data_IF_936760644858
#
_entry.id   IF_936760644858
#
_cell.length_a   1.000
_cell.length_b   1.000
_cell.length_c   1.000
_cell.angle_alpha   90.00
_cell.angle_beta   90.00
_cell.angle_gamma   90.00
#
_symmetry.space_group_name_H-M   'P 1'
#
loop_
_entity.id
_entity.type
_entity.pdbx_description
1 polymer ?
#
# COMPACT_ATOMS: atom_id res chain seq x y z
N UNK A 1 22.14 -17.19 -13.54
CA UNK A 1 22.81 -16.76 -12.38
C UNK A 1 21.32 -16.89 -11.25
N UNK A 2 21.57 -17.16 -10.00
CA UNK A 2 20.32 -16.84 -8.97
C UNK A 2 20.02 -15.38 -8.84
N UNK A 3 18.88 -15.64 -9.86
CA UNK A 3 17.83 -13.87 -9.40
C UNK A 3 18.20 -13.62 -7.71
N UNK A 4 18.85 -12.64 -6.94
CA UNK A 4 18.68 -11.90 -5.51
C UNK A 4 17.64 -11.26 -5.90
N UNK A 5 16.18 -11.80 -5.04
CA UNK A 5 15.54 -10.89 -5.31
C UNK A 5 16.16 -9.53 -4.09
N UNK A 6 15.92 -8.10 -4.12
CA UNK A 6 15.92 -7.17 -3.53
C UNK A 6 15.26 -6.84 -2.38
N UNK A 7 16.12 -6.49 -1.76
CA UNK A 7 15.10 -6.38 -0.24
C UNK A 7 15.61 -5.01 0.93
N UNK A 8 14.55 -4.19 1.56
CA UNK A 8 14.64 -3.21 2.29
C UNK A 8 15.88 -3.67 3.51
N UNK A 9 16.79 -2.74 3.88
CA UNK A 9 17.40 -3.07 4.79
C UNK A 9 16.46 -2.97 6.50
N UNK A 10 16.50 -3.90 7.45
CA UNK A 10 15.93 -3.35 9.11
C UNK A 10 16.57 -2.85 9.59
N UNK A 11 15.98 -2.05 10.09
CA UNK A 11 16.17 -1.09 11.62
C UNK A 11 15.32 -1.59 12.47
N UNK A 12 15.79 -0.91 13.80
CA UNK A 12 15.58 -1.75 15.08
C UNK A 12 13.93 -1.32 15.14
N UNK A 13 13.17 -0.70 14.76
CA UNK A 13 12.18 0.13 14.38
C UNK A 13 11.33 0.08 13.28
N UNK A 14 11.84 -1.05 12.34
CA UNK A 14 11.14 -1.32 11.00
C UNK A 14 11.33 -2.71 11.44
N UNK A 15 12.12 -3.53 11.96
CA UNK A 15 12.54 -4.75 12.11
C UNK A 15 11.10 -5.88 12.88
N UNK A 16 10.38 -6.75 12.28
CA UNK A 16 9.65 -7.64 12.51
C UNK A 16 9.71 -8.44 14.17
N UNK A 17 9.65 -8.05 15.11
CA UNK A 17 9.62 -8.94 16.57
C UNK A 17 8.66 -9.94 16.82
N UNK A 18 7.07 -9.60 16.54
CA UNK A 18 6.76 -10.89 16.73
C UNK A 18 5.40 -11.44 15.85
N UNK A 19 6.00 -12.97 15.56
CA UNK A 19 5.60 -13.35 14.77
C UNK A 19 6.02 -13.15 13.38
N UNK A 20 7.96 -13.89 13.80
CA UNK A 20 8.65 -13.31 12.68
C UNK A 20 9.15 -14.32 11.27
N UNK A 21 8.01 -14.99 11.59
CA UNK A 21 8.02 -15.49 10.21
C UNK A 21 7.05 -16.09 9.12
N UNK A 22 6.27 -14.60 10.03
CA UNK A 22 5.48 -13.40 9.12
C UNK A 22 6.28 -12.63 7.97
N UNK A 23 7.15 -12.42 8.41
CA UNK A 23 7.79 -11.16 8.09
C UNK A 23 8.53 -11.32 6.45
N UNK A 24 8.21 -9.98 5.60
CA UNK A 24 8.86 -10.02 4.52
C UNK A 24 9.39 -9.14 4.12
N UNK A 25 10.64 -8.82 3.73
CA UNK A 25 11.26 -7.70 3.35
C UNK A 25 11.67 -7.51 1.96
N UNK A 26 11.38 -7.86 0.98
CA UNK A 26 11.85 -8.10 -0.13
C UNK A 26 10.99 -6.99 -0.84
N UNK A 27 11.69 -6.30 -1.83
CA UNK A 27 11.23 -5.23 -2.61
C UNK A 27 9.82 -5.48 -3.29
N UNK A 28 9.66 -6.28 -4.06
CA UNK A 28 8.69 -6.38 -4.72
C UNK A 28 7.32 -6.94 -3.95
N UNK A 29 7.38 -7.71 -2.71
CA UNK A 29 6.21 -7.96 -2.19
C UNK A 29 5.75 -7.12 -1.63
N UNK A 30 6.87 -5.44 -1.10
CA UNK A 30 6.16 -4.44 -0.12
C UNK A 30 6.01 -3.77 -1.45
N UNK A 31 5.95 -3.11 -2.55
CA UNK A 31 5.36 -2.81 -3.78
C UNK A 31 4.16 -3.44 -3.72
N UNK A 32 3.68 -4.38 -4.29
CA UNK A 32 2.98 -4.92 -4.58
C UNK A 32 2.11 -4.52 -3.29
N UNK A 33 1.90 -4.90 -2.49
CA UNK A 33 0.96 -4.44 -1.13
C UNK A 33 0.78 -2.94 -1.19
N UNK A 34 1.64 -2.25 -1.06
CA UNK A 34 1.72 -0.91 -1.11
C UNK A 34 0.50 -0.43 -2.57
N UNK A 35 1.28 -0.28 -3.83
CA UNK A 35 0.87 -0.38 -4.59
C UNK A 35 -1.15 -0.87 -5.07
N UNK A 36 -1.51 -1.51 -4.24
CA UNK A 36 -2.72 -2.59 -4.97
C UNK A 36 -3.34 -1.78 -3.65
N UNK A 37 -3.33 -1.59 -2.41
CA UNK A 37 -3.72 -0.22 -1.40
C UNK A 37 -4.51 0.67 -1.60
N UNK A 38 -5.85 0.82 -1.45
CA UNK A 38 -6.59 2.20 -2.23
C UNK A 38 -6.04 3.39 -1.61
N UNK A 39 -5.70 2.90 -0.26
CA UNK A 39 -5.56 4.57 0.47
C UNK A 39 -4.47 3.83 1.70
N UNK A 40 -3.29 4.67 1.77
CA UNK A 40 -2.32 4.41 2.12
C UNK A 40 -2.60 5.51 3.43
N UNK A 41 -2.13 5.12 4.67
CA UNK A 41 -1.98 5.58 6.38
C UNK A 41 -0.70 6.37 5.96
N UNK A 42 -0.63 7.90 5.59
CA UNK A 42 0.83 8.51 5.90
C UNK A 42 1.04 9.24 7.23
N UNK A 43 1.71 9.06 8.14
CA UNK A 43 2.00 9.75 9.23
C UNK A 43 3.56 10.31 9.14
N UNK A 44 3.56 11.40 10.17
CA UNK A 44 4.31 12.36 10.56
C UNK A 44 4.05 13.05 11.63
N UNK A 45 5.61 13.53 12.48
CA UNK A 45 5.13 14.46 13.34
C UNK A 45 4.93 15.91 13.12
N UNK A 46 3.57 16.97 13.17
CA UNK A 46 3.70 18.02 12.91
C UNK A 46 4.54 19.04 14.37
N UNK A 47 5.49 19.77 13.62
CA UNK A 47 6.14 20.65 14.72
C UNK A 47 5.36 21.13 16.08
N UNK A 48 4.14 21.45 16.19
CA UNK A 48 3.15 21.88 17.24
C UNK A 48 1.85 21.33 17.65
N UNK A 49 1.83 19.92 17.55
CA UNK A 49 1.32 18.59 17.83
C UNK A 49 2.21 17.55 18.90
N UNK A 50 1.34 17.67 20.19
CA UNK A 50 2.24 16.35 21.01
C UNK A 50 1.62 14.97 20.14
N UNK A 51 0.76 14.76 18.95
CA UNK A 51 0.31 13.72 18.47
C UNK A 51 1.35 13.64 16.91
N UNK A 52 1.05 12.52 16.54
CA UNK A 52 1.63 12.43 15.29
C UNK A 52 0.48 12.60 14.24
N UNK A 53 0.38 13.00 13.35
CA UNK A 53 -0.14 13.48 12.20
C UNK A 53 -0.72 11.81 11.53
N UNK A 54 -1.99 11.78 10.97
CA UNK A 54 -2.04 10.22 10.52
C UNK A 54 -3.24 10.55 9.08
N UNK A 55 -2.87 10.71 8.11
CA UNK A 55 -3.77 11.17 6.70
C UNK A 55 -3.91 9.93 5.83
N UNK A 56 -5.08 9.77 5.13
CA UNK A 56 -5.70 9.04 4.35
C UNK A 56 -5.26 9.36 3.00
N UNK A 57 -4.39 8.84 2.06
CA UNK A 57 -3.87 9.32 1.19
C UNK A 57 -3.71 8.38 -0.43
N UNK A 58 -3.85 8.72 -1.22
CA UNK A 58 -3.47 7.68 -2.48
C UNK A 58 -1.91 8.21 -2.79
N UNK A 59 -1.51 7.02 -2.69
CA UNK A 59 0.01 7.16 -3.46
C UNK A 59 0.37 6.10 -4.30
N UNK A 60 1.46 5.81 -4.90
CA UNK A 60 1.89 4.72 -5.96
C UNK A 60 3.40 4.73 -6.00
N UNK A 61 3.64 3.99 -5.31
CA UNK A 61 5.47 3.66 -6.00
C UNK A 61 5.69 3.36 -7.13
N UNK A 62 6.90 4.03 -7.69
CA UNK A 62 7.24 4.38 -8.93
C UNK A 62 8.85 4.97 -9.12
N UNK A 63 9.45 4.54 -10.61
CA UNK A 63 10.81 5.52 -10.84
C UNK A 63 10.67 6.98 -11.27
N UNK A 64 10.54 7.98 -11.16
CA UNK A 64 10.82 8.92 -12.65
C UNK A 64 12.51 8.74 -13.10
N UNK A 65 13.35 8.77 -12.46
CA UNK A 65 14.62 8.06 -13.26
C UNK A 65 14.72 6.76 -14.14
N UNK A 66 14.23 5.76 -14.11
CA UNK A 66 14.07 4.43 -14.61
C UNK A 66 12.25 4.33 -14.59
N UNK A 67 11.74 5.26 -15.13
CA UNK A 67 10.12 4.85 -15.61
C UNK A 67 9.68 3.06 -16.12
N UNK A 68 11.44 2.50 -16.33
CA UNK A 68 10.50 1.04 -16.94
C UNK A 68 10.88 -0.05 -15.59
N UNK A 69 11.08 0.33 -14.30
CA UNK A 69 11.39 0.01 -12.99
C UNK A 69 10.26 -1.04 -12.87
N UNK A 70 10.72 -1.98 -12.46
CA UNK A 70 9.54 -3.08 -11.87
C UNK A 70 9.43 -3.21 -10.60
N UNK A 71 8.26 -4.09 -9.78
CA UNK A 71 8.27 -3.96 -8.34
C UNK A 71 9.27 -4.67 -7.28
N UNK A 72 10.29 -5.35 -8.29
CA UNK A 72 11.10 -5.64 -7.04
C UNK A 72 12.69 -4.82 -7.47
N UNK A 73 12.46 -3.40 -7.86
CA UNK A 73 13.50 -2.59 -7.85
C UNK A 73 13.30 -1.47 -7.15
N UNK A 74 14.75 -0.79 -6.61
CA UNK A 74 14.19 0.67 -5.89
C UNK A 74 13.53 1.68 -6.24
N UNK A 75 12.01 1.79 -5.36
CA UNK A 75 11.44 2.78 -5.62
C UNK A 75 10.70 3.85 -4.95
N UNK A 76 10.45 4.40 -5.49
CA UNK A 76 9.82 5.90 -4.58
C UNK A 76 8.45 6.00 -4.47
N UNK A 77 8.14 6.66 -3.37
CA UNK A 77 6.38 6.72 -3.00
C UNK A 77 5.82 8.08 -3.52
N UNK A 78 5.12 7.97 -4.37
CA UNK A 78 4.71 9.56 -4.72
C UNK A 78 3.36 9.69 -3.90
N UNK A 79 2.89 10.83 -3.24
CA UNK A 79 1.68 11.56 -3.05
C UNK A 79 1.57 12.66 -3.28
N UNK A 80 -0.02 13.48 -3.43
CA UNK A 80 -0.57 14.44 -4.19
C UNK A 80 -0.91 15.28 -3.02
N UNK A 81 -0.96 16.49 -3.48
CA UNK A 81 -2.40 17.15 -2.64
C UNK A 81 -2.40 18.55 -2.97
N UNK A 82 -3.15 19.44 -1.73
CA UNK A 82 -2.99 20.76 -2.38
C UNK A 82 -1.76 21.71 -2.09
N UNK A 83 -1.54 22.29 -2.92
CA UNK A 83 0.08 23.12 -2.74
C UNK A 83 -0.30 23.52 -0.95
N UNK A 84 -1.32 24.40 -0.69
CA UNK A 84 -1.41 24.95 0.83
C UNK A 84 -1.89 24.06 2.05
N UNK A 85 -2.22 22.68 1.60
CA UNK A 85 -2.15 21.67 2.66
C UNK A 85 -0.92 21.85 3.64
N UNK A 86 -1.40 21.43 4.83
CA UNK A 86 -0.43 21.83 6.45
C UNK A 86 0.72 20.50 5.54
N UNK A 87 0.66 19.16 5.23
CA UNK A 87 1.34 18.45 4.64
C UNK A 87 2.59 19.21 3.97
N UNK A 88 2.26 19.74 2.93
CA UNK A 88 2.73 20.14 1.89
C UNK A 88 3.72 21.33 2.38
N UNK A 89 3.36 22.32 3.47
CA UNK A 89 4.30 23.51 4.32
C UNK A 89 5.00 22.75 4.97
N UNK A 90 4.54 22.28 5.72
CA UNK A 90 5.69 21.31 6.62
C UNK A 90 6.74 20.77 5.90
N UNK A 91 6.23 20.12 5.19
CA UNK A 91 7.27 19.18 4.04
C UNK A 91 8.44 20.53 3.76
N UNK A 92 7.68 21.50 3.01
CA UNK A 92 8.76 22.71 2.66
C UNK A 92 9.47 23.66 3.56
N UNK A 93 8.89 23.40 5.13
CA UNK A 93 9.68 24.08 6.23
C UNK A 93 11.12 23.35 6.69
N UNK A 94 10.47 21.54 6.75
CA UNK A 94 11.78 20.47 6.83
C UNK A 94 12.91 20.54 5.74
N UNK A 95 12.53 21.04 4.33
CA UNK A 95 13.55 21.17 2.77
C UNK A 95 14.23 22.37 3.11
N UNK A 96 13.76 23.48 4.34
CA UNK A 96 14.35 24.69 4.33
C UNK A 96 15.92 25.04 5.27
N UNK A 97 15.11 24.08 6.13
CA UNK A 97 16.19 24.29 7.33
C UNK A 97 17.49 23.68 7.69
N UNK A 98 18.05 23.60 6.31
CA UNK A 98 19.52 22.33 5.98
C UNK A 98 20.52 23.02 6.61
N UNK A 99 20.69 23.63 8.07
CA UNK A 99 22.31 24.67 8.47
C UNK A 99 22.77 23.51 9.39
N UNK A 100 22.41 22.20 9.24
CA UNK A 100 23.11 21.40 10.29
C UNK A 100 23.10 20.11 9.84
N UNK A 101 24.40 19.77 10.06
CA UNK A 101 24.90 18.21 9.12
C UNK A 101 24.17 17.10 9.56
N UNK A 102 24.43 16.21 9.02
CA UNK A 102 23.87 14.46 8.68
C UNK A 102 22.62 14.00 8.38
N UNK A 103 22.12 14.97 9.02
CA UNK A 103 20.24 14.52 8.26
C UNK A 103 19.61 13.80 7.11
N UNK A 104 19.10 12.98 7.10
CA UNK A 104 18.52 12.36 6.05
C UNK A 104 17.75 13.75 5.41
N UNK A 105 17.77 14.01 3.92
CA UNK A 105 16.81 15.21 3.44
C UNK A 105 15.37 14.71 3.22
N UNK A 106 14.73 15.83 3.92
CA UNK A 106 13.20 15.72 3.86
C UNK A 106 12.07 15.55 4.91
N UNK A 107 11.15 15.56 4.84
CA UNK A 107 10.22 15.23 6.17
C UNK A 107 10.32 13.98 6.21
N UNK A 108 10.70 13.31 7.78
CA UNK A 108 10.33 11.94 8.02
C UNK A 108 8.86 11.49 7.78
N UNK A 109 8.56 10.58 7.92
CA UNK A 109 7.14 9.86 7.52
C UNK A 109 7.37 8.25 7.62
N UNK A 110 5.85 7.95 8.32
CA UNK A 110 5.61 6.39 7.93
C UNK A 110 4.39 5.88 7.09
N UNK A 111 4.66 5.42 6.25
CA UNK A 111 3.01 5.03 5.36
C UNK A 111 3.40 3.38 5.75
N UNK A 112 2.01 3.57 5.77
CA UNK A 112 0.52 2.10 6.54
C UNK A 112 0.24 1.83 5.13
N UNK A 113 0.48 0.34 4.63
CA UNK A 113 -0.81 -0.46 3.75
C UNK A 113 -1.34 -1.54 4.56
N UNK A 114 -2.16 -1.81 4.11
CA UNK A 114 -3.13 -2.98 5.06
C UNK A 114 -4.14 -3.29 4.13
N UNK A 115 -4.30 -4.86 4.21
CA UNK A 115 -5.39 -5.37 3.66
C UNK A 115 -5.83 -6.34 4.64
N UNK A 116 -7.50 -7.07 4.95
CA UNK A 116 -7.62 -8.41 5.00
C UNK A 116 -8.73 -8.86 4.62
N UNK A 117 -7.67 -10.12 4.64
CA UNK A 117 -8.14 -11.03 3.23
C UNK A 117 -8.41 -12.40 3.77
N UNK A 118 -9.01 -12.15 5.14
CA UNK A 118 -9.67 -13.78 5.67
C UNK A 118 -9.79 -13.24 7.55
N UNK A 119 -10.66 -13.78 7.74
CA UNK A 119 -11.15 -14.14 9.14
C UNK A 119 -11.36 -15.59 9.48
N UNK A 120 -10.39 -15.45 10.43
CA UNK A 120 -9.99 -17.35 10.77
C UNK A 120 -10.30 -17.30 12.54
N UNK A 121 -11.45 -18.29 12.32
CA UNK A 121 -12.59 -18.97 13.80
C UNK A 121 -11.70 -19.94 13.89
N UNK A 122 -11.60 -20.23 15.24
CA UNK A 122 -10.62 -20.55 16.26
C UNK A 122 -11.42 -21.70 17.45
N UNK A 123 -10.83 -22.70 17.95
CA UNK A 123 -11.68 -23.33 18.76
C UNK A 123 -12.18 -22.31 19.97
N UNK A 124 -10.76 -21.35 20.38
CA UNK A 124 -11.49 -20.27 21.55
C UNK A 124 -10.82 -18.98 21.24
N UNK A 125 -11.27 -18.10 21.59
CA UNK A 125 -11.33 -16.57 21.76
C UNK A 125 -9.92 -16.04 21.59
N UNK A 126 -8.89 -16.62 21.83
CA UNK A 126 -8.02 -15.91 22.19
C UNK A 126 -6.52 -16.77 20.72
N UNK A 127 -7.39 -17.46 19.82
CA UNK A 127 -6.42 -18.05 18.73
C UNK A 127 -7.56 -17.32 17.96
N UNK A 128 -8.47 -16.96 17.81
CA UNK A 128 -8.73 -16.05 16.65
C UNK A 128 -7.80 -14.96 15.79
N UNK A 129 -8.19 -14.82 14.43
CA UNK A 129 -7.27 -14.12 13.87
C UNK A 129 -7.64 -13.64 12.68
N UNK A 130 -6.98 -12.64 12.05
CA UNK A 130 -6.93 -12.88 10.22
C UNK A 130 -6.25 -13.16 9.39
N UNK A 131 -5.92 -13.44 8.38
CA UNK A 131 -5.66 -13.34 7.36
C UNK A 131 -5.40 -12.24 6.88
N UNK A 132 -4.07 -11.52 6.59
CA UNK A 132 -3.66 -10.12 6.46
C UNK A 132 -2.40 -9.97 5.39
N UNK A 133 -2.40 -8.66 4.69
CA UNK A 133 -1.10 -8.55 3.90
C UNK A 133 -1.22 -7.31 4.44
N UNK A 134 0.24 -6.78 5.37
CA UNK A 134 0.34 -5.00 5.66
C UNK A 134 1.26 -5.10 4.62
N UNK A 135 2.34 -3.75 4.64
CA UNK A 135 3.37 -3.09 4.10
C UNK A 135 3.80 -1.67 5.66
N UNK A 136 4.49 -1.48 6.05
CA UNK A 136 5.20 -0.30 6.56
C UNK A 136 6.55 0.13 5.81
N UNK A 137 6.51 1.31 5.38
CA UNK A 137 7.91 2.29 4.70
C UNK A 137 8.09 3.05 5.73
N UNK A 138 9.23 3.34 6.27
CA UNK A 138 9.87 5.05 6.84
C UNK A 138 10.51 5.02 5.53
N UNK A 139 10.56 6.82 5.60
CA UNK A 139 11.17 7.13 4.43
C UNK A 139 11.39 8.71 4.55
N UNK A 140 11.75 9.79 3.97
CA UNK A 140 11.81 11.07 3.88
C UNK A 140 11.48 12.01 2.44
N UNK A 141 10.48 12.93 2.99
CA UNK A 141 9.34 13.42 1.64
C UNK A 141 10.48 14.81 1.64
N UNK A 142 9.80 15.33 0.37
CA UNK A 142 10.16 15.78 -0.33
C UNK A 142 9.89 16.87 -1.70
N UNK A 143 9.63 18.15 -1.37
CA UNK A 143 8.63 18.27 -2.64
C UNK A 143 9.46 18.04 -4.36
N UNK A 144 8.63 17.50 -5.10
CA UNK A 144 8.41 17.62 -6.22
C UNK A 144 8.52 19.05 -7.05
N UNK A 145 9.99 19.41 -7.19
CA UNK A 145 10.28 20.79 -7.82
C UNK A 145 10.06 20.68 -9.94
N UNK A 146 10.96 19.39 -10.37
CA UNK A 146 10.77 19.33 -11.50
C UNK A 146 9.53 18.93 -12.58
N UNK A 147 9.34 19.87 -13.55
CA UNK A 147 7.76 20.12 -14.07
C UNK A 147 7.86 18.33 -14.67
N UNK A 148 8.90 18.11 -15.18
CA UNK A 148 8.83 16.29 -15.80
C UNK A 148 8.87 15.15 -15.02
N UNK A 149 9.00 15.45 -13.68
CA UNK A 149 9.22 14.66 -12.59
C UNK A 149 7.25 14.80 -11.83
N UNK A 150 6.94 16.00 -11.75
CA UNK A 150 5.57 16.29 -11.36
C UNK A 150 4.41 15.94 -12.06
N UNK A 151 4.56 16.02 -13.88
CA UNK A 151 3.75 15.56 -14.67
C UNK A 151 4.20 13.86 -14.61
N UNK A 152 5.39 13.06 -14.69
CA UNK A 152 5.17 11.61 -14.45
C UNK A 152 3.85 11.52 -13.37
N UNK A 153 4.53 11.95 -11.90
CA UNK A 153 4.01 11.08 -10.64
C UNK A 153 2.22 11.41 -10.78
N UNK A 154 2.03 12.85 -11.21
CA UNK A 154 0.62 13.03 -11.60
C UNK A 154 -0.25 11.82 -12.12
N UNK A 155 0.48 11.31 -13.39
CA UNK A 155 -0.05 10.24 -14.66
C UNK A 155 -0.20 9.00 -13.43
N UNK A 156 1.36 8.88 -12.78
CA UNK A 156 1.38 7.66 -12.38
C UNK A 156 0.27 7.34 -11.29
N UNK A 157 -0.24 8.54 -10.62
CA UNK A 157 -1.23 8.52 -9.16
C UNK A 157 -2.46 8.00 -9.80
N UNK A 158 -2.83 9.31 -11.34
CA UNK A 158 -3.77 9.20 -11.64
C UNK A 158 -3.92 7.75 -12.27
N UNK A 159 -3.47 6.97 -13.26
CA UNK A 159 -3.43 5.44 -13.33
C UNK A 159 -3.41 4.26 -12.13
N UNK A 160 -2.68 4.54 -10.82
CA UNK A 160 -3.05 3.60 -9.53
C UNK A 160 -4.49 3.71 -9.24
N UNK A 161 -4.95 4.63 -9.50
CA UNK A 161 -6.65 4.51 -9.30
C UNK A 161 -7.28 3.71 -9.93
N UNK A 162 -7.18 4.11 -11.48
CA UNK A 162 -7.64 3.18 -12.46
C UNK A 162 -7.00 3.18 -13.67
N UNK A 163 -6.23 2.07 -14.32
CA UNK A 163 -5.00 1.85 -15.12
C UNK A 163 -5.78 2.25 -16.58
N UNK A 164 -4.75 3.43 -17.25
CA UNK A 164 -5.19 3.90 -18.19
C UNK A 164 -5.69 5.38 -17.85
N UNK A 165 -6.21 5.75 -16.91
CA UNK A 165 -7.54 7.03 -16.54
C UNK A 165 -6.92 7.96 -17.20
N UNK A 166 -4.92 7.88 -17.26
CA UNK A 166 -4.41 9.41 -17.29
C UNK A 166 -4.96 9.91 -19.18
N UNK A 167 -4.58 8.79 -19.79
CA UNK A 167 -4.89 9.20 -21.03
C UNK A 167 -6.03 9.03 -21.59
N UNK A 168 -6.98 8.48 -21.38
CA UNK A 168 -8.73 8.47 -20.96
C UNK A 168 -9.71 10.15 -20.32
N UNK A 169 -8.42 10.85 -19.51
CA UNK A 169 -8.47 12.22 -19.35
C UNK A 169 -8.71 13.61 -20.19
N UNK A 170 -9.28 14.26 -19.97
CA UNK A 170 -8.72 15.69 -20.80
C UNK A 170 -6.89 16.14 -20.09
N UNK A 171 -6.27 15.95 -21.41
CA UNK A 171 -4.51 15.76 -21.19
C UNK A 171 -4.22 17.16 -21.86
N UNK A 172 -3.21 17.73 -21.69
CA UNK A 172 -2.66 17.87 -20.11
C UNK A 172 -3.12 18.86 -19.32
N UNK A 173 -2.28 18.92 -18.24
CA UNK A 173 -3.22 19.41 -17.31
C UNK A 173 -3.10 21.25 -17.31
N UNK A 174 -3.73 21.78 -17.29
CA UNK A 174 -4.01 23.11 -17.59
C UNK A 174 -3.33 23.88 -16.01
N UNK A 175 -2.64 25.06 -16.44
CA UNK A 175 -2.12 26.02 -15.75
C UNK A 175 -2.63 25.75 -14.22
N UNK A 176 -4.04 26.35 -14.08
CA UNK A 176 -4.38 26.50 -12.89
C UNK A 176 -4.59 24.85 -11.86
N UNK A 177 -4.48 24.18 -12.68
CA UNK A 177 -4.01 22.70 -12.08
C UNK A 177 -2.53 22.42 -11.31
N UNK A 178 -1.92 22.92 -12.07
CA UNK A 178 -0.35 22.78 -12.25
C UNK A 178 0.31 23.46 -11.24
N UNK A 179 -0.57 24.87 -10.71
CA UNK A 179 -0.18 25.45 -10.00
C UNK A 179 -0.74 24.82 -8.26
N UNK A 180 -2.28 24.42 -8.37
CA UNK A 180 -3.26 24.06 -7.08
C UNK A 180 -2.37 22.75 -6.62
N UNK A 181 -1.73 21.84 -7.34
CA UNK A 181 -1.37 20.60 -6.90
C UNK A 181 0.13 20.58 -6.35
N UNK A 182 0.72 20.49 -5.56
CA UNK A 182 2.01 19.55 -5.10
C UNK A 182 2.10 18.40 -4.91
N UNK A 183 3.20 17.62 -5.50
CA UNK A 183 3.71 16.23 -5.84
C UNK A 183 4.73 16.36 -4.45
N UNK A 184 4.52 15.09 -3.33
CA UNK A 184 5.80 14.65 -2.72
C UNK A 184 6.33 13.29 -3.29
N UNK A 185 7.95 13.41 -3.10
CA UNK A 185 8.21 12.18 -3.43
C UNK A 185 8.98 11.56 -1.79
N UNK A 186 9.01 10.84 -1.64
CA UNK A 186 9.26 9.49 -0.24
C UNK A 186 10.20 9.42 -0.61
N UNK A 187 11.38 9.00 0.05
CA UNK A 187 12.67 8.29 -0.65
C UNK A 187 12.34 7.54 0.85
N UNK A 188 12.33 5.83 0.22
CA UNK A 188 12.14 4.94 1.37
C UNK A 188 13.82 4.48 2.09
N UNK A 189 13.89 4.66 3.49
CA UNK A 189 15.18 4.33 4.00
C UNK A 189 14.95 2.87 4.59
N UNK A 190 13.86 2.28 5.12
CA UNK A 190 13.74 1.12 5.33
C UNK A 190 11.79 0.81 5.19
N UNK A 191 11.82 -0.59 4.91
CA UNK A 191 10.15 -1.23 4.82
C UNK A 191 10.48 -2.50 5.87
N UNK A 192 9.16 -2.95 6.09
CA UNK A 192 8.58 -4.45 6.41
C UNK A 192 7.05 -4.78 5.64
N UNK A 193 7.08 -6.01 5.63
CA UNK A 193 5.73 -6.38 5.33
C UNK A 193 5.79 -7.66 6.36
N UNK A 194 3.97 -7.51 6.65
CA UNK A 194 3.95 -8.74 7.57
C UNK A 194 2.63 -9.18 7.00
N UNK A 195 2.74 -10.93 6.64
CA UNK A 195 1.53 -11.47 5.43
C UNK A 195 1.39 -12.57 6.78
N UNK A 196 0.02 -13.30 6.52
CA UNK A 196 -0.78 -14.52 7.60
C UNK A 196 -1.46 -14.58 6.55
N UNK A 197 -1.12 -16.28 6.14
CA UNK A 197 -2.65 -17.05 5.43
C UNK A 197 -2.97 -18.05 6.13
N UNK A 198 -3.51 -19.32 5.83
CA UNK A 198 -4.13 -20.40 6.33
C UNK A 198 -4.82 -20.46 7.38
N UNK A 199 -5.60 -21.49 7.96
CA UNK A 199 -6.53 -22.08 8.47
C UNK A 199 -6.01 -21.58 10.41
N UNK A 200 -6.89 -21.93 10.89
CA UNK A 200 -6.71 -21.57 12.68
C UNK A 200 -5.69 -22.91 12.81
N UNK A 201 -4.99 -21.85 14.30
CA UNK A 201 -4.32 -23.17 14.90
C UNK A 201 -4.73 -23.08 16.38
N UNK A 202 -5.28 -24.37 16.89
CA UNK A 202 -5.59 -24.86 18.06
C UNK A 202 -4.42 -25.06 18.97
N UNK A 203 -4.54 -25.30 20.04
CA UNK A 203 -3.82 -26.14 21.39
C UNK A 203 -4.24 -27.64 21.06
N UNK A 204 -3.33 -28.08 21.70
CA UNK A 204 -3.32 -29.33 20.94
C UNK A 204 -4.57 -30.25 22.30
N UNK A 205 -5.11 -29.79 23.65
CA UNK A 205 -5.79 -29.99 24.62
C UNK A 205 -7.06 -29.61 23.88
N UNK A 206 -7.24 -28.67 22.94
CA UNK A 206 -8.90 -27.85 22.48
C UNK A 206 -9.17 -29.48 21.28
N UNK A 207 -8.01 -29.66 20.77
CA UNK A 207 -8.61 -30.25 19.91
C UNK A 207 -8.40 -31.74 20.19
N UNK A 208 -8.31 -32.20 21.42
CA UNK A 208 -8.50 -33.37 21.70
C UNK A 208 -10.09 -33.54 22.78
N UNK A 209 -10.43 -32.60 22.96
CA UNK A 209 -11.50 -32.29 23.52
C UNK A 209 -12.94 -32.37 22.26
N UNK A 210 -13.67 -33.61 21.97
CA UNK A 210 -14.91 -34.10 21.19
C UNK A 210 -15.78 -33.29 21.15
N UNK A 211 -16.02 -32.87 22.86
CA UNK A 211 -17.46 -32.12 22.73
C UNK A 211 -17.78 -30.44 22.24
N UNK A 212 -15.93 -30.26 22.52
CA UNK A 212 -15.79 -28.78 21.98
C UNK A 212 -15.74 -28.77 20.18
N UNK A 213 -15.08 -29.96 19.76
CA UNK A 213 -14.65 -29.39 18.53
C UNK A 213 -16.56 -29.97 17.83
N UNK A 214 -17.51 -31.00 18.79
CA UNK A 214 -18.68 -31.02 17.89
C UNK A 214 -19.81 -29.83 18.18
N UNK A 215 -19.10 -28.51 18.84
CA UNK A 215 -20.30 -27.67 19.42
C UNK A 215 -19.20 -26.00 18.69
N UNK A 216 -18.18 -26.45 18.75
CA UNK A 216 -17.37 -24.96 17.70
C UNK A 216 -17.07 -25.20 16.52
N UNK A 217 -17.91 -24.21 15.67
CA UNK A 217 -17.46 -24.13 14.16
C UNK A 217 -15.83 -23.51 14.13
N UNK A 218 -14.73 -24.12 13.15
CA UNK A 218 -13.73 -23.66 12.99
C UNK A 218 -13.73 -23.36 11.23
N UNK A 219 -12.81 -22.53 11.22
CA UNK A 219 -12.44 -22.34 9.94
C UNK A 219 -12.25 -20.87 9.30
N UNK A 220 -11.88 -20.25 7.60
CA UNK A 220 -11.96 -19.09 7.28
C UNK A 220 -13.02 -18.45 6.67
N UNK A 221 -13.20 -17.57 6.87
CA UNK A 221 -13.90 -16.35 5.98
C UNK A 221 -12.92 -15.73 5.36
N UNK A 222 -13.11 -16.17 4.18
CA UNK A 222 -12.21 -15.27 3.07
C UNK A 222 -13.27 -13.45 2.85
N UNK A 223 -12.21 -12.72 2.96
CA UNK A 223 -12.34 -11.37 3.15
C UNK A 223 -11.42 -10.49 1.91
N UNK A 224 -12.61 -10.20 0.73
CA UNK A 224 -11.91 -9.44 -0.54
C UNK A 224 -13.13 -8.66 -0.49
N UNK A 225 -12.16 -7.15 -1.57
CA UNK A 225 -13.41 -6.47 -2.32
C UNK A 225 -13.74 -6.71 -3.32
N UNK A 226 -14.81 -5.82 -3.74
CA UNK A 226 -15.33 -5.91 -5.03
C UNK A 226 -15.93 -4.08 -5.89
N UNK A 227 -14.85 -4.66 -6.99
CA UNK A 227 -15.35 -3.59 -7.62
C UNK A 227 -16.74 -3.22 -8.37
N UNK A 228 -18.35 -2.64 -7.68
CA UNK A 228 -18.78 -2.89 -7.93
C UNK A 228 -19.24 -1.68 -9.72
N UNK A 229 -20.12 -2.35 -10.17
CA UNK A 229 -21.06 -2.01 -11.47
C UNK A 229 -21.07 -0.32 -11.96
N UNK A 230 -20.22 0.43 -13.13
CA UNK A 230 -20.38 1.88 -12.49
C UNK A 230 -21.08 2.30 -12.75
N UNK A 231 -21.38 3.79 -12.19
CA UNK A 231 -22.54 4.65 -12.20
C UNK A 231 -22.50 5.60 -12.82
N UNK A 232 -23.23 5.89 -14.02
CA UNK A 232 -22.36 7.04 -14.72
C UNK A 232 -23.03 8.68 -14.33
N UNK A 233 -22.31 9.50 -13.84
CA UNK A 233 -22.46 10.85 -13.57
C UNK A 233 -23.02 11.49 -14.49
N UNK A 234 -24.44 12.67 -13.70
CA UNK A 234 -25.45 12.92 -14.89
C UNK A 234 -25.42 13.48 -15.95
N UNK A 235 -23.92 14.73 -15.68
CA UNK A 235 -23.54 15.04 -17.15
C UNK A 235 -22.64 14.16 -18.56
N UNK A 236 -22.61 12.97 -17.85
CA UNK A 236 -22.34 11.72 -18.98
C UNK A 236 -22.75 11.68 -20.18
N UNK A 237 -21.99 11.81 -21.37
CA UNK A 237 -22.72 11.88 -22.87
C UNK A 237 -21.91 10.40 -23.39
N UNK A 238 -21.11 9.65 -22.70
CA UNK A 238 -20.09 8.65 -23.31
C UNK A 238 -21.33 7.54 -22.61
N UNK A 239 -22.03 6.80 -24.19
CA UNK A 239 -23.50 6.01 -24.43
C UNK A 239 -22.87 4.64 -23.22
N UNK A 240 -21.49 3.92 -23.58
CA UNK A 240 -21.38 2.76 -22.92
C UNK A 240 -19.95 2.71 -22.19
N UNK A 241 -19.75 2.50 -21.18
CA UNK A 241 -18.47 2.24 -19.58
C UNK A 241 -17.64 1.97 -20.92
N UNK A 242 -16.10 2.69 -21.32
CA UNK A 242 -15.02 2.46 -22.09
C UNK A 242 -14.61 1.36 -21.39
N UNK A 243 -14.33 -0.09 -22.24
CA UNK A 243 -13.67 -1.33 -22.52
C UNK A 243 -12.76 -1.16 -21.30
N UNK A 244 -12.16 -0.58 -21.17
CA UNK A 244 -10.71 -0.36 -19.98
C UNK A 244 -10.95 -0.27 -18.67
N UNK A 245 -12.06 -0.08 -18.46
CA UNK A 245 -13.07 0.41 -17.02
C UNK A 245 -13.23 -0.97 -16.69
N UNK A 246 -14.23 -1.56 -17.68
CA UNK A 246 -14.35 -2.68 -17.46
C UNK A 246 -13.81 -4.38 -17.40
N UNK A 247 -12.31 -4.15 -18.14
CA UNK A 247 -11.41 -5.14 -18.17
C UNK A 247 -10.92 -4.95 -16.91
N UNK A 248 -10.52 -3.33 -16.29
CA UNK A 248 -10.01 -3.28 -15.18
C UNK A 248 -10.81 -3.86 -14.17
N UNK A 249 -11.84 -3.68 -14.03
CA UNK A 249 -12.77 -4.08 -12.99
C UNK A 249 -13.11 -5.65 -12.55
N UNK A 250 -13.05 -6.09 -14.06
CA UNK A 250 -13.18 -7.93 -13.82
C UNK A 250 -11.79 -8.37 -13.46
N UNK A 251 -10.86 -7.66 -13.86
CA UNK A 251 -9.46 -8.04 -13.24
C UNK A 251 -9.52 -8.46 -11.69
N UNK A 252 -9.67 -6.80 -11.08
CA UNK A 252 -9.17 -6.77 -9.97
C UNK A 252 -10.40 -7.95 -8.95
N UNK A 253 -11.57 -7.52 -9.41
CA UNK A 253 -12.33 -8.85 -8.84
C UNK A 253 -11.63 -10.14 -8.99
N UNK A 254 -11.77 -10.48 -9.96
CA UNK A 254 -11.10 -11.88 -10.03
C UNK A 254 -9.84 -12.15 -9.15
N UNK A 255 -8.67 -11.58 -9.50
CA UNK A 255 -7.55 -11.50 -8.39
C UNK A 255 -7.75 -11.25 -7.13
N UNK A 256 -8.63 -10.15 -6.49
CA UNK A 256 -9.05 -9.95 -5.27
C UNK A 256 -9.59 -11.57 -4.62
N UNK A 257 -10.83 -12.06 -5.19
CA UNK A 257 -11.33 -13.46 -4.69
C UNK A 257 -10.28 -14.72 -4.40
N UNK A 258 -9.68 -14.58 -6.12
CA UNK A 258 -8.50 -15.69 -6.05
C UNK A 258 -7.62 -15.70 -5.16
N UNK A 259 -6.73 -14.24 -4.85
CA UNK A 259 -5.96 -14.60 -3.63
C UNK A 259 -6.69 -14.44 -2.18
N UNK A 260 -7.93 -13.87 -2.19
CA UNK A 260 -8.02 -14.56 -0.50
C UNK A 260 -8.60 -15.93 -0.57
N UNK A 261 -9.33 -16.67 -1.63
CA UNK A 261 -9.45 -18.24 -1.42
C UNK A 261 -8.11 -18.84 -1.01
N UNK A 262 -7.35 -18.81 -2.09
CA UNK A 262 -5.85 -19.26 -2.14
C UNK A 262 -5.46 -19.12 -0.55
N UNK A 263 -5.22 -18.02 -0.30
CA UNK A 263 -4.55 -17.12 1.31
C UNK A 263 -5.22 -18.47 2.04
N UNK A 264 -6.30 -18.94 2.12
CA UNK A 264 -7.13 -19.62 3.20
C UNK A 264 -6.37 -21.60 3.10
N UNK A 265 -6.00 -21.67 1.53
CA UNK A 265 -4.95 -23.29 1.63
C UNK A 265 -3.80 -23.05 1.54
N UNK A 266 -2.89 -22.06 1.76
CA UNK A 266 -1.23 -21.74 1.38
C UNK A 266 -1.03 -21.90 3.12
N UNK A 267 0.36 -22.08 3.20
CA UNK A 267 0.97 -22.68 5.00
C UNK A 267 1.16 -21.04 5.38
N UNK A 268 0.92 -20.59 6.60
CA UNK A 268 1.54 -19.50 7.32
C UNK A 268 3.18 -19.90 6.91
N UNK A 269 3.40 -18.53 6.17
CA UNK A 269 4.66 -17.98 5.84
C UNK A 269 5.38 -18.81 4.77
N UNK A 270 4.14 -19.79 4.11
CA UNK A 270 4.34 -19.38 2.64
C UNK A 270 4.65 -18.62 1.81
N UNK A 271 6.13 -18.61 1.10
CA UNK A 271 5.67 -17.47 0.54
C UNK A 271 5.25 -17.49 -1.57
N UNK A 272 4.20 -17.03 -1.65
CA UNK A 272 3.13 -16.80 -2.97
C UNK A 272 4.39 -17.24 -3.56
N UNK A 273 4.38 -17.59 -4.42
CA UNK A 273 5.29 -18.39 -6.24
C UNK A 273 4.41 -17.65 -7.31
N UNK A 274 5.39 -17.19 -8.10
CA UNK A 274 5.47 -16.29 -9.07
C UNK A 274 3.75 -16.07 -10.03
#
# INVERSE_FOLDING_TARGET
MPLRELQYPTEPYSKVNRMKDRADYALETIHQIVNSCPMLHVSFQSPNSPFPVVLPMIGQMGSFSRPSADLGDVLDLYLHGYVSSRLMNTTRSADAQEEEKEKEKGLPMTIAASHVDGLVLALTPNSHSYNYRSAILFGHATLVTDTAEKLYAMELITNSVVPQRWTNSRVPPNAAEMQSTSVLKVTISTGSAKIRTGGPHDEKGDLEDEALLGRVWTGVVPVYSVMGEPVAGGYNRVGEVPGYIEGWRGEVNKDAEEYAREAVGREVGEKGGK
#
